data_IF_991763115529
#
_entry.id   IF_991763115529
#
_cell.length_a   1.000
_cell.length_b   1.000
_cell.length_c   1.000
_cell.angle_alpha   90.00
_cell.angle_beta   90.00
_cell.angle_gamma   90.00
#
_symmetry.space_group_name_H-M   'P 1'
#
loop_
_entity.id
_entity.type
_entity.pdbx_description
1 polymer ?
#
# COMPACT_ATOMS: atom_id res chain seq x y z
N UNK A 1 -9.34 21.27 -9.79
CA UNK A 1 -10.59 20.60 -10.56
C UNK A 1 -10.11 19.00 -11.27
N UNK A 2 -10.39 18.73 -11.55
CA UNK A 2 -10.52 17.39 -12.16
C UNK A 2 -10.54 18.09 -13.92
N UNK A 3 -9.97 17.81 -14.82
CA UNK A 3 -10.23 17.96 -16.16
C UNK A 3 -10.32 16.85 -16.99
N UNK A 4 -10.84 16.68 -18.03
CA UNK A 4 -10.37 15.11 -18.96
C UNK A 4 -9.03 14.95 -19.23
N UNK A 5 -8.47 14.44 -19.10
CA UNK A 5 -7.01 13.99 -19.73
C UNK A 5 -5.96 14.28 -17.96
N UNK A 6 -6.25 14.74 -16.85
CA UNK A 6 -5.55 14.97 -16.07
C UNK A 6 -5.01 13.32 -15.18
N UNK A 7 -3.92 12.82 -14.93
CA UNK A 7 -3.90 11.66 -13.99
C UNK A 7 -4.14 11.99 -12.74
N UNK A 8 -4.28 10.38 -12.17
CA UNK A 8 -4.81 10.39 -10.64
C UNK A 8 -3.73 9.54 -10.50
N UNK A 9 -2.61 10.24 -9.24
CA UNK A 9 -1.69 9.37 -8.82
C UNK A 9 -2.16 9.19 -7.04
N UNK A 10 -2.44 8.01 -6.76
CA UNK A 10 -2.54 7.99 -4.93
C UNK A 10 -1.57 7.29 -4.51
N UNK A 11 -0.90 7.67 -3.25
CA UNK A 11 0.01 7.21 -2.52
C UNK A 11 -0.03 6.96 -1.20
N UNK A 12 -0.12 5.88 -0.22
CA UNK A 12 0.00 5.75 0.98
C UNK A 12 0.63 4.72 1.74
N UNK A 13 1.17 5.23 3.00
CA UNK A 13 1.75 4.12 3.65
C UNK A 13 0.97 4.01 4.86
N UNK A 14 0.87 2.22 5.43
CA UNK A 14 0.22 2.14 6.56
C UNK A 14 -1.99 2.07 6.36
N UNK A 15 -1.93 2.64 7.58
CA UNK A 15 -3.27 3.22 7.26
C UNK A 15 -3.20 4.93 6.35
N UNK A 16 -2.26 5.01 6.28
CA UNK A 16 -2.44 5.73 5.00
C UNK A 16 -2.83 5.22 3.47
N UNK A 17 -2.22 3.59 3.41
CA UNK A 17 -2.24 3.20 1.92
C UNK A 17 -4.06 2.69 2.19
N UNK A 18 -4.29 2.14 3.63
CA UNK A 18 -6.03 1.77 3.63
C UNK A 18 -6.75 2.60 3.07
N UNK A 19 -6.37 4.42 3.40
CA UNK A 19 -6.90 5.64 3.42
C UNK A 19 -7.46 5.49 1.92
N UNK A 20 -5.94 5.39 1.23
CA UNK A 20 -6.08 5.35 -0.51
C UNK A 20 -6.66 4.75 -1.21
N UNK A 21 -6.87 3.42 -0.99
CA UNK A 21 -7.54 2.15 -1.31
C UNK A 21 -8.94 2.47 -0.86
N UNK A 22 -9.31 2.82 0.20
CA UNK A 22 -11.09 3.26 0.47
C UNK A 22 -11.19 4.91 -0.52
N UNK A 23 -10.25 5.80 -0.61
CA UNK A 23 -10.59 6.65 -1.50
C UNK A 23 -10.80 6.40 -2.98
N UNK A 24 -10.29 5.36 -3.63
CA UNK A 24 -10.37 4.42 -4.99
C UNK A 24 -11.84 3.74 -5.17
N UNK A 25 -11.86 3.35 -4.05
CA UNK A 25 -12.92 2.50 -3.90
C UNK A 25 -14.23 3.51 -3.64
N UNK A 26 -14.27 4.69 -2.96
CA UNK A 26 -14.99 5.57 -3.19
C UNK A 26 -15.75 6.57 -4.15
N UNK A 27 -14.05 7.01 -5.07
CA UNK A 27 -14.11 7.28 -6.31
C UNK A 27 -15.02 6.39 -7.31
N UNK A 28 -15.25 4.94 -7.65
CA UNK A 28 -15.46 3.76 -8.25
C UNK A 28 -16.97 3.46 -8.11
N UNK A 29 -17.34 3.71 -6.42
CA UNK A 29 -18.74 3.67 -6.17
C UNK A 29 -19.76 5.04 -6.84
N UNK A 30 -19.07 6.38 -6.37
CA UNK A 30 -19.81 7.33 -6.25
C UNK A 30 -18.84 8.26 -7.54
N UNK A 31 -18.36 7.96 -8.64
CA UNK A 31 -17.41 9.22 -9.33
C UNK A 31 -16.93 9.99 -8.41
N UNK A 32 -15.65 10.87 -9.33
CA UNK A 32 -14.97 11.88 -8.51
C UNK A 32 -15.94 12.80 -8.70
N UNK A 33 -16.23 13.36 -7.85
CA UNK A 33 -17.44 14.25 -7.41
C UNK A 33 -16.92 15.78 -8.13
N UNK A 34 -17.93 16.18 -9.16
CA UNK A 34 -17.63 17.69 -9.39
C UNK A 34 -17.58 18.54 -8.62
N UNK A 35 -16.93 19.59 -8.73
CA UNK A 35 -16.85 20.61 -8.11
C UNK A 35 -17.49 21.02 -7.64
N UNK A 36 -18.92 21.94 -8.57
CA UNK A 36 -20.43 22.30 -8.71
C UNK A 36 -20.94 21.48 -7.48
N UNK A 37 -20.55 20.21 -7.30
CA UNK A 37 -21.58 19.22 -6.59
C UNK A 37 -20.64 19.07 -5.28
N UNK A 38 -19.28 19.68 -4.79
CA UNK A 38 -18.81 19.32 -4.04
C UNK A 38 -19.38 19.33 -2.30
N UNK A 39 -20.84 20.12 -2.05
CA UNK A 39 -21.52 19.37 -1.05
C UNK A 39 -22.32 17.96 -0.92
N UNK A 40 -22.23 17.07 -2.24
CA UNK A 40 -22.64 16.01 -2.03
C UNK A 40 -21.45 14.96 -1.60
N UNK A 41 -19.93 15.38 -1.10
CA UNK A 41 -19.28 14.79 -0.47
C UNK A 41 -19.60 13.28 0.15
N UNK A 42 -20.32 14.36 1.00
CA UNK A 42 -20.85 13.60 2.55
C UNK A 42 -21.73 11.97 2.10
N UNK A 43 -22.79 12.46 0.75
CA UNK A 43 -23.83 11.65 0.59
C UNK A 43 -22.89 10.24 -0.34
N UNK A 44 -21.81 10.97 -1.18
CA UNK A 44 -21.06 10.32 -1.76
C UNK A 44 -20.66 8.73 -0.72
N UNK A 45 -19.94 9.40 0.36
CA UNK A 45 -19.24 8.89 1.39
C UNK A 45 -20.58 7.41 1.90
N UNK A 46 -21.86 8.39 2.38
CA UNK A 46 -22.80 7.54 2.70
C UNK A 46 -23.11 6.45 1.90
N UNK A 47 -22.76 6.41 0.80
CA UNK A 47 -23.30 5.64 -0.63
C UNK A 47 -22.24 4.79 -0.60
N UNK A 48 -20.80 5.17 -0.84
CA UNK A 48 -20.01 3.89 -0.39
C UNK A 48 -19.78 3.16 0.70
N UNK A 49 -19.95 3.78 2.10
CA UNK A 49 -20.10 3.07 3.30
C UNK A 49 -21.51 1.96 3.61
N UNK A 50 -22.63 2.32 2.21
CA UNK A 50 -23.26 0.88 2.63
C UNK A 50 -23.38 -0.20 1.55
N UNK A 51 -23.01 -0.99 2.65
CA UNK A 51 -22.43 -2.45 1.76
C UNK A 51 -22.95 -3.08 1.10
N UNK A 52 -24.29 -2.90 1.25
CA UNK A 52 -25.66 -3.33 -0.18
C UNK A 52 -25.48 -3.03 -1.36
N UNK A 53 -24.99 -1.42 -1.28
CA UNK A 53 -24.69 -0.93 -2.46
C UNK A 53 -23.15 -0.82 -3.16
N UNK A 54 -23.39 -1.98 -4.72
CA UNK A 54 -21.96 -2.15 -4.97
C UNK A 54 -21.86 -0.84 -6.06
N UNK A 55 -21.24 -1.05 -6.30
CA UNK A 55 -20.53 0.16 -7.89
C UNK A 55 -21.74 0.28 -9.17
N UNK A 56 -22.48 -1.30 -9.25
CA UNK A 56 -22.93 -1.28 -10.30
C UNK A 56 -24.44 -1.34 -9.82
N UNK A 57 -24.44 -0.85 -8.53
CA UNK A 57 -25.90 -0.65 -7.99
C UNK A 57 -26.71 0.51 -8.97
N UNK A 58 -28.06 0.67 -9.15
CA UNK A 58 -28.63 2.00 -9.78
C UNK A 58 -28.33 2.91 -9.37
N UNK A 59 -28.31 2.88 -7.92
CA UNK A 59 -28.12 4.34 -7.18
C UNK A 59 -27.15 4.67 -7.17
N UNK A 60 -25.63 3.84 -7.22
CA UNK A 60 -24.62 4.71 -7.55
C UNK A 60 -24.29 4.74 -8.62
N UNK A 61 -25.14 4.06 -9.42
CA UNK A 61 -24.90 4.61 -11.27
C UNK A 61 -25.09 5.74 -11.60
N UNK A 62 -26.63 6.41 -10.91
CA UNK A 62 -27.25 7.37 -10.77
C UNK A 62 -26.69 7.90 -9.91
N UNK A 63 -26.38 8.28 -9.26
CA UNK A 63 -25.21 9.27 -8.42
C UNK A 63 -23.88 9.90 -8.86
N UNK A 64 -23.51 9.04 -9.35
CA UNK A 64 -22.30 9.27 -10.61
C UNK A 64 -22.80 9.94 -11.72
N UNK A 65 -23.56 9.61 -13.00
CA UNK A 65 -24.30 10.39 -13.49
C UNK A 65 -24.63 11.73 -13.54
N UNK A 66 -25.11 11.87 -12.59
CA UNK A 66 -25.96 12.81 -11.66
C UNK A 66 -24.93 14.28 -11.22
N UNK A 67 -23.65 13.91 -10.57
CA UNK A 67 -22.76 14.30 -9.68
C UNK A 67 -21.48 14.05 -9.89
N UNK A 68 -20.94 13.37 -10.36
CA UNK A 68 -19.52 12.34 -11.21
C UNK A 68 -18.99 11.97 -11.65
N UNK A 69 -17.93 12.24 -12.43
CA UNK A 69 -17.44 11.47 -13.36
C UNK A 69 -16.77 10.13 -13.00
N UNK A 70 -16.50 9.24 -13.99
CA UNK A 70 -15.53 8.19 -14.39
C UNK A 70 -14.25 8.45 -14.22
N UNK A 71 -13.53 8.51 -13.58
CA UNK A 71 -11.94 9.22 -13.59
C UNK A 71 -11.10 7.37 -13.53
N UNK A 72 -10.35 7.09 -14.56
CA UNK A 72 -9.51 6.30 -14.21
C UNK A 72 -8.01 6.59 -13.08
N UNK A 73 -7.83 6.19 -12.36
CA UNK A 73 -6.52 5.76 -11.24
C UNK A 73 -5.81 5.38 -12.10
N UNK A 74 -4.56 6.23 -12.91
CA UNK A 74 -3.56 5.50 -13.40
C UNK A 74 -2.59 5.36 -12.50
N UNK A 75 -2.34 5.10 -11.00
CA UNK A 75 -1.45 4.88 -10.02
C UNK A 75 -2.18 4.36 -8.83
N UNK A 76 -2.30 3.39 -7.93
CA UNK A 76 -2.07 3.16 -6.58
C UNK A 76 -1.13 3.09 -6.15
N UNK A 77 -0.12 3.32 -5.40
CA UNK A 77 0.84 3.19 -4.57
C UNK A 77 1.01 3.36 -3.34
N UNK A 78 1.15 2.26 -2.89
CA UNK A 78 1.13 2.03 -1.12
C UNK A 78 2.24 1.02 -0.65
N UNK A 79 2.61 1.61 0.61
CA UNK A 79 3.70 0.79 1.11
C UNK A 79 3.47 0.17 2.48
N UNK A 80 3.24 -0.92 2.63
CA UNK A 80 2.76 -1.78 3.63
C UNK A 80 1.59 -1.59 4.56
N UNK A 81 0.65 -1.60 3.40
CA UNK A 81 -1.08 -1.61 3.68
C UNK A 81 -1.66 -2.87 4.92
N UNK A 82 -1.58 -2.11 6.08
CA UNK A 82 -2.34 -2.66 7.08
C UNK A 82 -3.67 -2.79 7.66
N UNK A 83 -4.37 -3.40 7.48
CA UNK A 83 -5.64 -3.28 7.92
C UNK A 83 -5.81 -2.59 9.27
N UNK A 84 -7.08 -1.58 8.96
CA UNK A 84 -7.57 -0.19 10.03
C UNK A 84 -7.74 -1.24 11.69
N UNK A 85 -8.65 -2.83 11.65
CA UNK A 85 -8.30 -3.43 12.73
C UNK A 85 -7.16 -3.13 13.40
N UNK A 86 -6.93 -3.45 14.72
CA UNK A 86 -6.03 -3.42 15.79
C UNK A 86 -4.30 -2.74 16.31
N UNK A 87 -4.07 -1.85 15.30
CA UNK A 87 -3.66 -1.56 15.57
C UNK A 87 -3.61 -0.11 16.55
N UNK A 88 -3.59 -0.14 17.92
CA UNK A 88 -3.44 0.79 19.07
C UNK A 88 -2.61 2.24 18.81
N UNK A 89 -3.32 3.13 19.21
CA UNK A 89 -3.06 4.37 18.70
C UNK A 89 -1.68 4.77 19.37
N UNK A 90 -0.85 4.43 18.17
CA UNK A 90 0.73 5.27 18.30
C UNK A 90 0.69 6.84 18.25
N UNK A 91 0.03 7.36 17.63
CA UNK A 91 -0.30 9.15 17.45
C UNK A 91 -0.78 9.66 18.51
N UNK A 92 -0.53 9.91 19.47
CA UNK A 92 -1.24 11.06 20.47
C UNK A 92 -1.36 11.90 19.81
N UNK A 93 -2.83 12.52 19.94
CA UNK A 93 -3.52 13.31 19.17
C UNK A 93 -4.01 13.75 17.75
N UNK A 94 -4.31 12.61 17.18
CA UNK A 94 -4.91 11.95 15.80
C UNK A 94 -5.94 10.65 16.79
N UNK A 95 -7.29 10.97 16.73
CA UNK A 95 -8.52 10.13 17.21
C UNK A 95 -9.01 9.40 16.21
N UNK A 96 -7.71 8.55 15.10
CA UNK A 96 -8.26 7.79 13.77
C UNK A 96 -9.38 6.71 14.43
N UNK A 97 -9.24 6.50 15.36
CA UNK A 97 -10.19 5.62 16.46
C UNK A 97 -11.32 5.43 16.42
N UNK A 98 -11.88 6.52 16.33
CA UNK A 98 -13.69 7.02 16.05
C UNK A 98 -13.69 7.44 15.06
N UNK A 99 -13.31 6.98 13.50
CA UNK A 99 -14.07 6.65 12.20
C UNK A 99 -13.30 5.49 11.70
N UNK A 100 -12.71 4.18 13.13
CA UNK A 100 -12.87 2.79 12.21
C UNK A 100 -13.49 1.91 13.45
N UNK A 101 -14.93 1.81 12.92
CA UNK A 101 -15.73 0.62 13.56
C UNK A 101 -15.36 -0.35 13.00
N UNK A 102 -15.62 -1.75 13.37
CA UNK A 102 -16.01 -2.76 13.16
C UNK A 102 -16.48 -3.15 12.08
N UNK A 103 -16.84 -2.32 11.29
CA UNK A 103 -17.74 -2.22 10.04
C UNK A 103 -17.08 -1.74 9.23
N UNK A 104 -15.59 -1.41 9.02
CA UNK A 104 -14.59 -0.57 8.00
C UNK A 104 -13.56 -1.83 7.85
N UNK A 105 -13.50 -3.14 8.09
CA UNK A 105 -12.74 -4.16 7.60
C UNK A 105 -12.97 -4.56 6.09
N UNK A 106 -11.88 -4.40 5.66
CA UNK A 106 -11.23 -4.83 4.16
C UNK A 106 -11.96 -5.83 4.08
N UNK A 107 -12.90 -6.77 3.88
CA UNK A 107 -13.44 -7.95 3.52
C UNK A 107 -12.91 -8.00 1.87
N UNK A 108 -12.92 -6.94 1.35
CA UNK A 108 -12.42 -6.91 -0.27
C UNK A 108 -11.37 -6.10 -0.89
N UNK A 109 -10.58 -7.48 -0.65
CA UNK A 109 -9.23 -6.92 -1.03
C UNK A 109 -8.96 -6.65 -2.72
N UNK A 110 -9.97 -6.91 -3.42
CA UNK A 110 -9.71 -6.48 -4.49
C UNK A 110 -9.65 -5.48 -5.25
N UNK A 111 -8.71 -4.87 -5.79
CA UNK A 111 -8.43 -3.78 -6.10
C UNK A 111 -10.10 -3.17 -7.25
N UNK A 112 -10.20 -1.97 -7.08
CA UNK A 112 -11.19 -1.52 -7.71
C UNK A 112 -11.24 -1.37 -9.12
N UNK A 113 -11.88 -2.26 -10.50
CA UNK A 113 -11.80 -1.94 -11.91
C UNK A 113 -11.48 -0.94 -12.56
N UNK A 114 -11.21 0.72 -11.76
CA UNK A 114 -10.74 1.74 -12.30
C UNK A 114 -9.48 1.90 -11.94
N UNK A 115 -8.91 1.10 -11.37
CA UNK A 115 -7.20 1.24 -11.26
C UNK A 115 -6.51 0.23 -12.23
N UNK A 116 -5.85 1.49 -12.63
CA UNK A 116 -5.09 1.04 -13.99
C UNK A 116 -3.64 0.23 -13.69
N UNK A 117 -2.76 1.00 -12.49
CA UNK A 117 -1.68 0.45 -12.07
C UNK A 117 -1.74 0.58 -10.69
N UNK A 118 -1.46 -0.57 -10.03
CA UNK A 118 -1.70 -0.93 -8.47
C UNK A 118 0.17 -1.34 -8.27
N UNK A 119 0.71 -0.69 -7.60
CA UNK A 119 2.11 -0.85 -6.59
C UNK A 119 2.37 -1.02 -5.29
N UNK A 120 2.86 -2.09 -4.83
CA UNK A 120 2.66 -2.11 -3.37
C UNK A 120 3.86 -3.34 -2.51
N UNK A 121 4.69 -1.92 -2.22
CA UNK A 121 5.68 -2.24 -1.38
C UNK A 121 6.01 -3.31 -0.10
N UNK A 122 5.75 -4.55 0.24
CA UNK A 122 5.50 -5.23 1.61
C UNK A 122 6.68 -5.69 2.29
N UNK A 123 6.55 -5.62 3.46
CA UNK A 123 8.13 -5.85 4.87
C UNK A 123 8.08 -7.49 4.80
N UNK A 124 8.89 -8.15 4.60
CA UNK A 124 9.35 -9.34 4.71
C UNK A 124 8.91 -9.50 6.93
N UNK A 125 9.83 -8.72 7.14
CA UNK A 125 10.29 -9.10 8.40
C UNK A 125 9.68 -8.24 9.52
N UNK A 126 7.95 -8.17 9.24
CA UNK A 126 7.37 -7.54 10.27
C UNK A 126 6.22 -8.50 11.05
N UNK A 127 6.39 -8.28 12.11
CA UNK A 127 5.56 -9.97 13.28
C UNK A 127 4.79 -9.63 13.83
N UNK A 128 4.59 -8.29 13.90
CA UNK A 128 3.08 -8.17 14.95
C UNK A 128 1.81 -8.31 14.03
N UNK A 129 1.29 -9.43 14.64
CA UNK A 129 -0.07 -9.86 14.04
C UNK A 129 -1.08 -8.66 13.30
N UNK A 130 -1.30 -7.45 14.55
CA UNK A 130 -1.97 -6.17 13.97
C UNK A 130 -1.58 -5.43 13.01
N UNK A 131 -0.54 -5.67 12.37
CA UNK A 131 0.35 -5.29 11.02
C UNK A 131 0.18 -6.15 10.14
N UNK A 132 -0.38 -7.08 10.31
CA UNK A 132 -0.78 -7.86 9.08
C UNK A 132 -1.00 -7.69 7.82
N UNK A 133 -0.31 -7.75 6.66
CA UNK A 133 -0.21 -7.09 4.94
C UNK A 133 -1.82 -7.59 4.80
N UNK A 134 -2.22 -6.40 4.60
CA UNK A 134 -3.60 -6.76 3.85
C UNK A 134 -3.10 -6.63 2.24
N UNK A 135 -2.73 -7.87 1.82
CA UNK A 135 -2.85 -8.15 0.10
C UNK A 135 -3.85 -7.45 -0.73
N UNK A 136 -3.23 -7.40 -2.56
CA UNK A 136 -4.21 -6.95 -3.19
C UNK A 136 -4.49 -8.20 -4.10
N UNK A 137 -5.22 -7.81 -4.39
CA UNK A 137 -6.03 -9.23 -5.54
C UNK A 137 -6.23 -7.82 -6.76
N UNK A 138 -6.05 -8.60 -7.68
CA UNK A 138 -6.37 -8.08 -9.40
C UNK A 138 -8.13 -7.90 -9.67
N UNK A 139 -8.75 -7.01 -10.31
CA UNK A 139 -10.49 -7.19 -10.41
C UNK A 139 -10.16 -7.93 -11.58
N UNK A 140 -10.68 -8.94 -11.74
CA UNK A 140 -11.47 -10.06 -13.04
C UNK A 140 -12.11 -9.33 -13.96
N UNK A 141 -12.50 -7.91 -14.12
CA UNK A 141 -13.04 -7.17 -14.78
C UNK A 141 -12.29 -6.08 -15.56
N UNK A 142 -11.48 -6.35 -15.03
CA UNK A 142 -10.52 -5.15 -15.77
C UNK A 142 -8.94 -6.04 -16.42
N UNK A 143 -8.91 -6.68 -17.40
CA UNK A 143 -7.74 -7.33 -17.80
C UNK A 143 -6.40 -6.95 -17.91
N UNK A 144 -6.71 -5.40 -18.10
CA UNK A 144 -5.51 -4.41 -18.92
C UNK A 144 -4.69 -3.93 -17.31
N UNK A 145 -5.48 -4.21 -16.13
CA UNK A 145 -5.20 -4.16 -14.63
C UNK A 145 -3.94 -4.31 -14.32
N UNK A 146 -2.75 -3.36 -13.78
CA UNK A 146 -1.37 -4.30 -13.60
C UNK A 146 -1.46 -4.07 -11.83
N UNK A 147 -0.71 -5.27 -11.42
CA UNK A 147 -0.54 -5.32 -10.01
C UNK A 147 0.86 -6.03 -9.87
N UNK A 148 1.61 -5.30 -9.40
CA UNK A 148 3.02 -5.28 -8.66
C UNK A 148 3.04 -5.43 -6.89
N UNK A 149 3.26 -6.47 -6.06
CA UNK A 149 3.27 -6.73 -4.82
C UNK A 149 4.70 -7.23 -4.71
N UNK A 150 5.62 -6.43 -4.33
CA UNK A 150 7.03 -6.74 -4.01
C UNK A 150 7.71 -6.60 -2.77
N UNK A 151 8.19 -7.70 -2.25
CA UNK A 151 8.89 -7.79 -0.78
C UNK A 151 9.98 -7.22 -0.50
N UNK A 152 10.46 -7.13 0.29
CA UNK A 152 11.32 -5.74 0.90
C UNK A 152 11.76 -6.22 2.43
N UNK A 153 13.32 -6.32 2.43
CA UNK A 153 13.79 -6.72 3.70
C UNK A 153 13.21 -5.71 5.43
N UNK A 154 13.29 -5.62 6.09
CA UNK A 154 12.94 -5.14 7.01
C UNK A 154 11.64 -5.34 7.42
N UNK A 155 11.05 -4.53 8.60
CA UNK A 155 9.87 -4.26 8.95
C UNK A 155 8.64 -3.30 9.00
N UNK A 156 7.72 -2.56 9.61
CA UNK A 156 6.85 -2.33 8.57
C UNK A 156 7.59 -0.44 8.60
N UNK A 157 8.51 -0.31 9.47
CA UNK A 157 8.66 0.80 9.71
C UNK A 157 9.76 1.29 8.35
N UNK A 158 10.76 0.01 7.92
CA UNK A 158 11.63 -0.22 6.83
C UNK A 158 11.00 0.09 6.24
N UNK A 159 9.66 0.31 5.27
CA UNK A 159 9.25 -0.30 4.57
C UNK A 159 8.83 1.01 3.87
N UNK A 160 7.81 2.08 4.75
CA UNK A 160 6.92 3.03 4.73
C UNK A 160 8.28 4.49 5.33
N UNK A 161 9.54 4.50 5.78
CA UNK A 161 10.28 5.01 6.45
C UNK A 161 9.69 5.29 8.21
N UNK A 162 10.10 6.12 8.87
CA UNK A 162 9.84 6.89 9.98
C UNK A 162 10.87 6.91 11.09
N UNK A 163 12.45 6.30 10.85
CA UNK A 163 13.25 6.48 11.30
C UNK A 163 14.70 6.74 10.52
N UNK A 164 15.68 7.18 11.03
CA UNK A 164 16.97 7.82 10.59
C UNK A 164 17.73 6.17 10.48
N UNK A 165 17.60 5.49 11.71
CA UNK A 165 18.12 3.98 11.64
C UNK A 165 18.11 2.65 10.78
N UNK A 166 16.68 3.11 10.13
CA UNK A 166 16.29 1.98 8.84
C UNK A 166 15.82 2.34 7.32
N UNK A 167 16.46 3.68 7.39
CA UNK A 167 16.49 4.71 6.53
C UNK A 167 17.13 3.78 5.06
N UNK A 168 18.11 3.42 5.65
CA UNK A 168 18.61 2.58 3.91
C UNK A 168 17.93 1.37 3.64
N UNK A 169 17.05 0.67 4.19
CA UNK A 169 15.71 0.06 3.74
C UNK A 169 14.91 0.60 3.47
N UNK A 170 14.21 1.82 3.75
CA UNK A 170 13.28 2.47 3.32
C UNK A 170 13.43 3.37 1.96
N UNK A 171 14.64 4.17 1.59
CA UNK A 171 15.10 4.21 0.58
C UNK A 171 15.00 3.72 -0.47
N UNK A 172 15.09 2.17 -0.04
CA UNK A 172 15.28 1.42 -1.82
C UNK A 172 13.41 1.06 -1.84
N UNK A 173 12.87 0.79 -1.20
CA UNK A 173 11.39 0.81 -0.86
C UNK A 173 10.59 1.95 -1.53
N UNK A 174 11.23 3.52 -1.35
CA UNK A 174 10.90 4.69 -2.22
C UNK A 174 11.69 4.73 -3.53
N UNK A 175 12.81 4.26 -3.94
CA UNK A 175 13.41 4.20 -5.38
C UNK A 175 12.26 3.45 -6.19
N UNK A 176 12.06 2.48 -5.68
CA UNK A 176 11.38 1.40 -6.46
C UNK A 176 10.29 1.72 -6.74
N UNK A 177 9.31 2.77 -6.09
CA UNK A 177 8.45 2.92 -6.36
C UNK A 177 8.19 4.68 -7.09
N UNK A 178 9.30 5.07 -6.83
CA UNK A 178 9.52 6.05 -7.86
C UNK A 178 9.60 5.65 -9.01
N UNK A 179 10.45 4.57 -9.50
CA UNK A 179 11.02 4.08 -10.43
C UNK A 179 9.42 3.83 -11.27
N UNK A 180 8.68 3.07 -10.41
CA UNK A 180 7.30 2.35 -10.69
C UNK A 180 6.52 3.55 -11.28
N UNK A 181 6.90 4.93 -10.61
CA UNK A 181 5.73 5.99 -11.39
C UNK A 181 6.50 6.90 -11.94
N UNK A 182 7.60 6.83 -12.11
CA UNK A 182 7.96 7.64 -13.48
C UNK A 182 8.14 6.79 -14.96
N UNK A 183 8.06 5.35 -14.72
CA UNK A 183 7.47 4.76 -15.82
C UNK A 183 6.12 4.74 -16.54
N UNK A 184 5.31 5.70 -15.51
CA UNK A 184 3.87 5.67 -15.68
C UNK A 184 3.82 7.32 -16.00
N UNK A 185 4.87 8.05 -16.06
CA UNK A 185 4.68 9.23 -16.45
C UNK A 185 4.87 10.27 -15.41
N UNK A 186 5.14 9.66 -14.18
CA UNK A 186 4.62 11.12 -13.11
C UNK A 186 6.26 11.23 -13.06
N UNK A 187 6.21 12.52 -13.24
CA UNK A 187 7.84 13.42 -13.02
C UNK A 187 8.27 13.82 -11.61
N UNK A 188 9.03 13.44 -11.34
CA UNK A 188 9.90 14.29 -9.91
C UNK A 188 11.02 15.17 -9.67
N UNK A 189 11.18 16.38 -9.14
CA UNK A 189 11.84 17.26 -9.39
C UNK A 189 13.12 16.60 -8.65
N UNK A 190 14.37 16.88 -9.57
CA UNK A 190 16.19 16.07 -9.37
C UNK A 190 16.20 16.80 -8.08
N UNK A 191 15.86 17.85 -7.28
CA UNK A 191 16.66 18.66 -6.15
C UNK A 191 15.53 18.57 -5.08
N UNK A 192 14.13 17.61 -4.76
CA UNK A 192 13.13 18.22 -3.89
C UNK A 192 14.04 17.19 -2.96
N UNK A 193 14.94 16.17 -2.44
CA UNK A 193 15.04 15.63 -1.63
C UNK A 193 16.65 15.75 -1.43
N UNK A 194 17.07 17.34 -0.69
CA UNK A 194 18.23 17.18 -0.50
C UNK A 194 19.38 16.67 0.09
N UNK A 195 18.50 15.32 1.18
CA UNK A 195 19.52 14.66 1.68
C UNK A 195 20.03 13.53 0.73
N UNK A 196 19.04 13.88 -0.16
CA UNK A 196 19.53 12.50 -1.46
C UNK A 196 18.88 10.58 -1.01
N UNK A 197 18.63 9.97 -1.39
CA UNK A 197 18.08 8.31 -1.00
C UNK A 197 18.98 7.82 -1.50
N UNK A 198 19.18 7.00 -0.16
CA UNK A 198 20.59 6.09 -0.06
C UNK A 198 20.55 4.92 0.21
N UNK A 199 19.61 3.54 -0.62
CA UNK A 199 19.12 2.18 -0.83
C UNK A 199 20.94 1.84 -0.10
N UNK A 200 20.29 0.73 1.01
CA UNK A 200 21.41 -0.06 1.84
C UNK A 200 20.46 -1.29 2.51
N UNK A 201 20.74 -2.13 1.47
CA UNK A 201 19.94 -3.76 1.87
C UNK A 201 20.89 -4.52 3.38
N UNK A 202 21.96 -3.45 3.48
CA UNK A 202 22.51 -4.00 5.09
C UNK A 202 22.38 -3.05 5.90
N UNK A 203 21.49 -2.04 5.82
CA UNK A 203 21.19 -1.18 7.01
C UNK A 203 20.32 -2.42 7.88
N UNK A 204 20.51 -2.39 9.50
CA UNK A 204 20.39 -3.00 10.76
C UNK A 204 18.86 -2.55 11.02
N UNK A 205 17.87 -3.68 11.15
CA UNK A 205 16.77 -3.74 12.06
C UNK A 205 16.96 -4.11 12.99
N UNK A 206 15.54 -3.89 13.94
CA UNK A 206 15.19 -4.34 15.25
C UNK A 206 13.74 -4.33 15.29
N UNK A 207 13.40 -5.91 14.60
CA UNK A 207 11.28 -6.27 15.31
C UNK A 207 11.24 -6.47 15.96
N UNK A 208 12.13 -6.28 17.10
CA UNK A 208 11.80 -6.98 18.67
C UNK A 208 10.62 -6.16 19.37
N UNK A 209 9.22 -6.87 19.52
CA UNK A 209 8.51 -5.70 20.20
C UNK A 209 8.45 -5.13 21.05
N UNK A 210 8.07 -3.60 21.22
CA UNK A 210 7.94 -2.44 22.39
C UNK A 210 7.38 -2.51 22.85
N UNK A 211 6.82 -1.74 24.14
CA UNK A 211 5.95 -1.23 25.03
C UNK A 211 4.76 -2.74 24.92
N UNK A 212 3.54 -2.10 24.59
CA UNK A 212 2.31 -3.25 24.39
C UNK A 212 2.52 -3.91 23.56
N UNK A 213 3.04 -3.81 22.41
CA UNK A 213 3.60 -4.65 21.83
C UNK A 213 4.36 -6.28 21.94
N UNK A 214 4.79 -6.22 23.27
CA UNK A 214 5.33 -7.06 23.59
C UNK A 214 4.40 -8.39 24.59
N UNK A 215 2.80 -7.90 24.30
CA UNK A 215 2.29 -8.71 24.68
C UNK A 215 1.15 -9.14 23.45
N UNK A 216 1.30 -8.59 22.59
CA UNK A 216 0.69 -8.53 21.26
C UNK A 216 1.31 -10.10 20.86
N UNK A 217 0.34 -10.86 19.81
CA UNK A 217 0.70 -11.84 19.31
C UNK A 217 1.30 -11.76 18.02
N UNK A 218 2.36 -12.85 17.74
CA UNK A 218 3.24 -12.52 16.69
C UNK A 218 2.71 -13.27 15.88
N UNK A 219 3.16 -12.89 14.51
CA UNK A 219 2.93 -13.61 13.30
C UNK A 219 3.68 -13.43 12.15
N UNK A 220 4.21 -14.11 11.68
CA UNK A 220 5.30 -14.03 10.60
C UNK A 220 4.70 -14.19 9.33
N UNK A 221 4.83 -13.38 8.19
CA UNK A 221 4.25 -12.79 7.26
C UNK A 221 4.18 -13.95 6.09
N UNK A 222 2.94 -14.77 5.53
CA UNK A 222 3.17 -15.57 4.47
C UNK A 222 3.94 -14.69 3.12
N UNK A 223 4.78 -15.32 2.64
CA UNK A 223 5.23 -13.98 1.36
C UNK A 223 4.20 -14.62 0.00
N UNK A 224 3.60 -14.31 -0.48
CA UNK A 224 2.77 -14.38 -1.85
C UNK A 224 3.32 -13.83 -2.99
N UNK A 225 3.22 -14.81 -4.22
CA UNK A 225 3.90 -14.85 -5.64
C UNK A 225 5.17 -15.86 -5.42
N UNK A 226 6.13 -15.60 -6.44
CA UNK A 226 6.93 -16.10 -6.56
C UNK A 226 8.70 -15.40 -6.33
N UNK A 227 9.72 -15.99 -7.03
CA UNK A 227 10.92 -14.85 -6.32
C UNK A 227 11.05 -13.86 -7.20
N UNK A 228 10.39 -13.16 -8.12
CA UNK A 228 10.18 -12.50 -8.85
C UNK A 228 9.17 -11.39 -8.15
N UNK A 229 8.48 -11.71 -7.10
CA UNK A 229 8.04 -10.70 -6.18
C UNK A 229 9.22 -9.92 -5.11
N UNK A 230 10.06 -10.68 -5.12
CA UNK A 230 11.26 -10.02 -4.26
C UNK A 230 12.08 -8.79 -4.57
N UNK A 231 12.11 -8.09 -3.63
CA UNK A 231 12.88 -6.81 -4.60
C UNK A 231 14.60 -7.49 -4.26
N UNK A 232 15.49 -7.10 -5.25
CA UNK A 232 16.77 -7.54 -5.46
C UNK A 232 17.50 -7.03 -3.78
N UNK A 233 17.00 -6.09 -3.12
CA UNK A 233 17.67 -5.95 -1.70
C UNK A 233 17.73 -7.34 -1.17
N UNK A 234 16.37 -7.95 -0.71
CA UNK A 234 16.22 -9.35 -0.72
C UNK A 234 17.47 -10.65 -0.76
N UNK A 235 18.24 -10.66 -1.94
CA UNK A 235 18.91 -11.19 -2.34
C UNK A 235 20.50 -10.83 -1.65
N UNK A 236 20.42 -9.89 -2.00
CA UNK A 236 21.60 -8.68 -1.74
C UNK A 236 21.50 -9.16 -0.10
N UNK A 237 20.64 -9.04 0.40
CA UNK A 237 21.04 -9.07 2.09
C UNK A 237 21.20 -10.51 2.33
N UNK A 238 20.58 -11.43 1.94
CA UNK A 238 20.79 -12.55 1.97
C UNK A 238 22.02 -13.28 1.88
N UNK A 239 22.34 -12.99 0.94
CA UNK A 239 23.91 -13.09 0.37
C UNK A 239 25.31 -12.34 1.36
N UNK A 240 25.49 -11.31 1.61
CA UNK A 240 25.98 -10.67 2.27
C UNK A 240 25.73 -10.47 3.77
N UNK A 241 24.49 -10.91 4.93
CA UNK A 241 24.51 -10.58 5.71
C UNK A 241 24.19 -12.40 5.94
N UNK A 242 25.09 -13.13 6.34
CA UNK A 242 24.57 -14.22 6.74
C UNK A 242 23.34 -14.79 8.09
N UNK A 243 23.23 -13.65 8.58
CA UNK A 243 22.81 -13.67 10.02
C UNK A 243 21.05 -13.82 9.70
N UNK A 244 20.66 -13.26 8.38
CA UNK A 244 19.47 -12.82 7.92
C UNK A 244 19.01 -14.07 7.13
N UNK A 245 18.48 -14.92 7.74
CA UNK A 245 17.64 -15.95 7.15
C UNK A 245 16.36 -16.15 8.09
N UNK A 246 15.29 -14.96 7.83
CA UNK A 246 13.88 -15.77 8.12
C UNK A 246 13.27 -16.37 7.34
N UNK A 247 12.64 -17.04 8.33
CA UNK A 247 11.79 -18.55 7.97
C UNK A 247 10.85 -18.62 6.33
N UNK A 248 10.20 -17.16 6.87
CA UNK A 248 9.00 -16.94 5.16
C UNK A 248 9.96 -16.88 3.95
N UNK A 249 11.06 -16.76 4.16
CA UNK A 249 11.97 -16.51 2.77
C UNK A 249 12.84 -18.14 2.25
N UNK A 250 12.06 -19.03 3.31
CA UNK A 250 12.81 -20.77 2.80
C UNK A 250 12.47 -20.77 2.11
N UNK A 251 11.48 -21.14 1.35
CA UNK A 251 10.68 -21.53 -0.06
C UNK A 251 11.43 -21.32 -1.21
N UNK A 252 12.19 -19.24 -1.15
CA UNK A 252 13.08 -19.01 -2.29
C UNK A 252 14.45 -19.13 -1.74
N UNK A 253 14.62 -19.69 -0.97
CA UNK A 253 16.40 -20.08 -0.29
C UNK A 253 17.60 -20.84 -1.97
N UNK A 254 16.99 -21.41 -2.63
CA UNK A 254 17.86 -22.23 -3.75
C UNK A 254 17.83 -20.73 -4.78
N UNK A 255 17.27 -20.03 -5.18
CA UNK A 255 17.35 -18.74 -5.69
C UNK A 255 18.04 -17.58 -5.46
N UNK A 256 18.24 -17.48 -3.85
CA UNK A 256 18.66 -16.50 -3.61
C UNK A 256 20.17 -16.63 -3.23
N UNK A 257 20.51 -17.97 -2.93
CA UNK A 257 21.80 -18.58 -2.85
C UNK A 257 22.73 -18.38 -4.59
N UNK A 258 22.03 -18.43 -5.49
CA UNK A 258 22.38 -18.23 -6.80
C UNK A 258 23.20 -16.80 -6.80
N UNK A 259 24.15 -16.67 -7.28
CA UNK A 259 24.85 -15.12 -8.22
C UNK A 259 23.84 -14.86 -8.68
N UNK A 260 23.66 -13.53 -8.72
CA UNK A 260 23.48 -12.80 -10.36
C UNK A 260 24.25 -12.84 -10.93
N UNK A 261 23.66 -13.73 -12.11
CA UNK A 261 24.26 -13.49 -13.65
C UNK A 261 24.93 -12.03 -14.11
#
# INVERSE_FOLDING_TARGET
>A
NYTPGDEVYLFGFSRGAYTVRSLAGLIYCSGLVGRSHIRKTPAAAKLYRDRSIKPSHPQAVQFRQQYGDRVPLKLLGCWDTVGALGIPNQIPFLPIDQWINAKYQFHDTTLSSIIENARHAVAIDEIRESFNVTAMEQDAKNAQQTLKQIWFPGDHGSIGGGTKATRGLADAALLWMMQEAQDLGLEFPTDAITSGIHANPLTPFDNSPQGIFKLMRRHLRTITGTYANLHDSVQQRWQHLPSYRPKNLEPFREQLEQPKI
#
